data_IF_011015660285
#
_entry.id   IF_011015660285
#
_cell.length_a   1.000
_cell.length_b   1.000
_cell.length_c   1.000
_cell.angle_alpha   90.00
_cell.angle_beta   90.00
_cell.angle_gamma   90.00
#
_symmetry.space_group_name_H-M   'P 1'
#
loop_
_entity.id
_entity.type
_entity.pdbx_description
1 polymer ?
#
# COMPACT_ATOMS: atom_id res chain seq x y z
N UNK A 1 23.87 3.79 8.86
CA UNK A 1 23.29 3.22 10.42
C UNK A 1 23.50 1.93 10.38
N UNK A 2 23.63 1.88 11.86
CA UNK A 2 23.47 0.22 12.36
C UNK A 2 22.65 0.22 13.29
N UNK A 3 21.97 -0.81 13.10
CA UNK A 3 20.62 -1.46 13.73
C UNK A 3 21.24 -1.68 15.27
N UNK A 4 20.08 -1.45 16.17
CA UNK A 4 20.78 -1.28 17.52
C UNK A 4 20.91 -2.86 18.04
N UNK A 5 21.62 -2.90 18.42
CA UNK A 5 21.98 -4.58 19.42
C UNK A 5 20.77 -4.77 20.11
N UNK A 6 19.92 -3.94 20.54
CA UNK A 6 18.83 -4.03 21.41
C UNK A 6 17.73 -4.58 20.76
N UNK A 7 17.63 -4.29 19.60
CA UNK A 7 16.87 -5.34 18.43
C UNK A 7 16.99 -6.92 18.88
N UNK A 8 16.05 -7.66 18.94
CA UNK A 8 16.61 -8.82 18.80
C UNK A 8 16.20 -9.43 17.67
N UNK A 9 17.39 -10.55 17.11
CA UNK A 9 17.64 -11.02 15.86
C UNK A 9 16.92 -12.08 15.92
N UNK A 10 15.84 -11.89 14.22
CA UNK A 10 15.49 -13.12 13.44
C UNK A 10 16.25 -14.46 13.27
N UNK A 11 16.22 -15.83 14.15
CA UNK A 11 16.88 -16.69 13.64
C UNK A 11 15.90 -17.91 13.17
N UNK A 12 14.55 -17.80 13.14
CA UNK A 12 14.05 -18.86 12.99
C UNK A 12 13.94 -19.04 11.42
N UNK A 13 13.87 -20.70 11.07
CA UNK A 13 14.25 -20.78 9.74
C UNK A 13 15.55 -19.86 8.71
N UNK A 14 16.69 -20.22 9.68
CA UNK A 14 17.96 -19.66 9.28
C UNK A 14 17.74 -18.54 8.15
N UNK A 15 17.26 -17.36 8.34
CA UNK A 15 17.34 -16.45 7.22
C UNK A 15 18.73 -16.02 6.71
N UNK A 16 18.89 -15.72 5.25
CA UNK A 16 19.97 -15.95 4.53
C UNK A 16 20.44 -14.34 4.80
N UNK A 17 19.45 -13.97 5.46
CA UNK A 17 20.03 -12.01 5.43
C UNK A 17 19.88 -11.62 7.09
N UNK A 18 20.92 -10.93 7.32
CA UNK A 18 20.03 -10.04 9.07
C UNK A 18 18.92 -10.25 8.86
N UNK A 19 18.42 -9.76 10.10
CA UNK A 19 16.63 -9.91 10.34
C UNK A 19 16.94 -9.65 11.87
N UNK A 20 16.30 -8.01 11.89
CA UNK A 20 15.82 -7.89 13.68
C UNK A 20 14.63 -7.19 13.87
N UNK A 21 13.54 -7.99 14.61
CA UNK A 21 12.13 -7.39 15.19
C UNK A 21 12.51 -6.19 15.86
N UNK A 22 12.34 -5.07 14.97
CA UNK A 22 12.41 -3.65 15.79
C UNK A 22 11.03 -3.11 16.91
N UNK A 23 9.62 -4.51 16.80
CA UNK A 23 8.70 -3.61 18.04
C UNK A 23 8.66 -4.95 18.57
N UNK A 24 10.01 -5.26 19.38
CA UNK A 24 9.33 -6.78 20.17
C UNK A 24 8.95 -6.54 21.76
N UNK A 25 9.01 -5.59 21.90
CA UNK A 25 7.85 -5.08 23.33
C UNK A 25 6.56 -4.77 23.02
N UNK A 26 6.34 -4.01 21.75
CA UNK A 26 4.81 -3.98 21.16
C UNK A 26 4.22 -5.09 20.56
N UNK A 27 3.01 -4.85 20.78
CA UNK A 27 1.75 -6.02 20.35
C UNK A 27 1.23 -4.87 18.73
N UNK A 28 0.08 -5.91 18.04
CA UNK A 28 -0.31 -5.23 17.13
C UNK A 28 0.40 -4.37 16.01
N UNK A 29 1.75 -4.49 15.95
CA UNK A 29 2.25 -3.51 15.19
C UNK A 29 2.16 -3.71 13.48
N UNK A 30 2.28 -2.79 12.82
CA UNK A 30 2.26 -3.10 11.48
C UNK A 30 2.89 -1.62 10.47
N UNK A 31 3.86 -1.94 9.58
CA UNK A 31 3.73 -1.02 8.81
C UNK A 31 2.83 -0.63 7.72
N UNK A 32 3.13 0.63 6.76
CA UNK A 32 1.53 0.59 5.94
C UNK A 32 2.02 -0.85 4.78
N UNK A 33 2.46 -0.23 3.41
CA UNK A 33 2.16 -0.81 2.14
C UNK A 33 3.61 -1.26 1.79
N UNK A 34 4.36 -1.98 0.76
CA UNK A 34 5.47 -2.52 -0.08
C UNK A 34 5.87 -1.05 -0.41
N UNK A 35 4.98 0.04 -1.00
CA UNK A 35 5.43 0.95 -2.22
C UNK A 35 5.57 2.22 -1.11
N UNK A 36 6.40 1.95 -0.36
CA UNK A 36 6.32 3.51 0.78
C UNK A 36 7.29 3.00 2.22
N UNK A 37 8.31 3.39 2.27
CA UNK A 37 9.15 3.38 3.15
C UNK A 37 8.96 3.74 4.51
N UNK A 38 8.82 3.01 5.45
CA UNK A 38 8.54 3.10 6.44
C UNK A 38 9.61 3.78 7.52
N UNK A 39 10.55 2.98 6.80
CA UNK A 39 12.33 4.43 7.29
C UNK A 39 12.63 5.04 7.31
N UNK A 40 12.57 5.96 7.95
CA UNK A 40 12.78 7.96 7.31
C UNK A 40 13.94 7.98 6.59
N UNK A 41 14.05 9.15 5.72
CA UNK A 41 14.91 10.01 5.10
C UNK A 41 16.28 9.57 5.60
N UNK A 42 16.96 9.81 6.95
CA UNK A 42 17.84 9.62 7.10
C UNK A 42 18.25 7.96 7.33
N UNK A 43 17.28 7.14 7.50
CA UNK A 43 16.88 5.81 8.02
C UNK A 43 17.57 5.46 9.16
N UNK A 44 17.30 6.27 9.99
CA UNK A 44 17.60 6.65 11.66
C UNK A 44 16.03 6.25 12.01
N UNK A 45 15.33 6.68 11.87
CA UNK A 45 13.85 6.23 12.67
C UNK A 45 12.74 5.25 11.62
N UNK A 46 11.95 5.23 12.46
CA UNK A 46 11.17 3.75 11.66
C UNK A 46 10.07 4.43 12.19
N UNK A 47 8.70 3.93 11.04
CA UNK A 47 7.30 4.81 11.85
C UNK A 47 6.01 3.55 11.46
N UNK A 48 5.61 2.63 12.24
CA UNK A 48 4.68 2.12 12.37
C UNK A 48 3.31 2.68 13.06
N UNK A 49 2.19 1.80 13.26
CA UNK A 49 0.73 2.01 13.02
C UNK A 49 0.82 0.79 14.26
N UNK A 50 0.53 1.25 15.72
CA UNK A 50 0.27 0.41 16.24
C UNK A 50 -1.41 -0.16 16.68
N UNK A 51 -1.92 -1.46 16.66
CA UNK A 51 -3.60 -1.75 16.41
C UNK A 51 -3.69 -1.85 18.36
N UNK A 52 -4.90 -1.24 18.48
CA UNK A 52 -5.71 -1.61 19.95
C UNK A 52 -5.98 -2.83 20.16
N UNK A 53 -5.93 -3.57 19.30
CA UNK A 53 -6.77 -4.80 18.93
C UNK A 53 -6.23 -5.71 17.71
N UNK A 54 -6.53 -6.84 17.75
CA UNK A 54 -6.02 -8.01 16.86
C UNK A 54 -7.01 -8.73 16.46
N UNK A 55 -8.23 -8.96 17.32
CA UNK A 55 -9.15 -10.10 17.06
C UNK A 55 -10.17 -9.96 16.89
N UNK A 56 -10.51 -8.16 16.39
CA UNK A 56 -11.80 -8.07 16.06
C UNK A 56 -11.85 -6.63 14.76
N UNK A 57 -12.90 -6.77 14.11
CA UNK A 57 -12.73 -5.35 12.62
C UNK A 57 -12.38 -4.46 13.79
N UNK A 58 -12.05 -3.13 13.47
CA UNK A 58 -12.09 -1.66 14.12
C UNK A 58 -13.82 -1.43 13.48
N UNK A 59 -13.85 -0.68 14.82
CA UNK A 59 -15.32 0.48 14.62
C UNK A 59 -14.91 1.67 14.44
N UNK A 60 -16.19 2.25 13.74
CA UNK A 60 -15.76 3.88 13.64
C UNK A 60 -15.33 4.50 14.92
N UNK A 61 -14.35 5.49 15.52
CA UNK A 61 -14.42 6.08 16.33
C UNK A 61 -12.82 5.10 17.08
N UNK A 62 -12.51 3.63 17.16
CA UNK A 62 -11.79 2.92 17.16
C UNK A 62 -10.44 3.66 17.28
N UNK A 63 -9.29 3.64 18.54
CA UNK A 63 -8.08 4.31 18.56
C UNK A 63 -6.68 3.96 18.39
N UNK A 64 -6.31 3.98 17.71
CA UNK A 64 -4.96 3.40 17.47
C UNK A 64 -3.75 4.46 17.49
N UNK A 65 -2.58 3.84 17.33
CA UNK A 65 -1.27 4.95 17.74
C UNK A 65 0.03 4.68 16.59
N UNK A 66 0.13 5.65 16.40
CA UNK A 66 1.69 6.22 15.58
C UNK A 66 3.22 6.33 16.39
N UNK A 67 3.38 5.02 16.04
CA UNK A 67 4.79 4.98 17.13
C UNK A 67 6.04 5.33 15.95
N UNK A 68 6.92 5.53 17.00
CA UNK A 68 8.27 6.14 16.31
C UNK A 68 9.42 5.26 16.41
N UNK A 69 10.08 4.64 16.50
CA UNK A 69 11.35 3.94 16.54
C UNK A 69 12.59 4.55 16.18
N UNK A 70 13.86 4.44 17.03
CA UNK A 70 15.03 4.98 16.66
C UNK A 70 15.38 3.80 16.73
N UNK A 71 16.07 3.32 15.45
CA UNK A 71 16.70 2.62 15.30
C UNK A 71 18.33 2.52 15.67
N UNK A 72 19.06 3.17 15.41
CA UNK A 72 19.95 3.19 16.17
C UNK A 72 19.97 3.21 18.24
N UNK A 73 19.33 3.51 18.37
CA UNK A 73 19.33 3.42 20.30
C UNK A 73 18.31 2.68 20.60
N UNK A 74 17.24 2.31 19.76
CA UNK A 74 16.30 0.77 20.19
C UNK A 74 15.09 1.16 21.21
N UNK A 75 15.13 2.65 20.93
CA UNK A 75 13.90 3.41 21.64
C UNK A 75 12.44 3.69 21.06
N UNK A 76 11.49 3.34 21.28
CA UNK A 76 10.32 3.58 20.47
C UNK A 76 9.42 4.92 21.33
N UNK A 77 8.87 5.57 20.99
CA UNK A 77 7.77 6.03 21.54
C UNK A 77 6.54 6.72 20.43
N UNK A 78 5.32 6.33 20.95
CA UNK A 78 3.97 6.79 20.52
C UNK A 78 3.64 8.32 19.98
N UNK A 79 4.10 8.66 19.25
CA UNK A 79 3.85 9.95 18.86
C UNK A 79 2.25 10.92 18.65
N UNK A 80 1.48 10.11 18.34
CA UNK A 80 -0.02 10.64 18.10
C UNK A 80 -0.77 9.56 18.16
N UNK A 81 -2.22 9.71 18.97
CA UNK A 81 -3.25 8.99 18.71
C UNK A 81 -4.19 9.15 17.53
N UNK A 82 -4.87 7.99 16.38
CA UNK A 82 -5.47 8.27 15.32
C UNK A 82 -6.73 7.54 15.73
N UNK A 83 -7.54 7.64 14.84
CA UNK A 83 -9.10 6.88 14.54
C UNK A 83 -9.25 7.11 12.94
N UNK A 84 -8.34 7.46 12.41
CA UNK A 84 -8.38 7.39 10.49
C UNK A 84 -7.39 6.26 10.43
N UNK A 85 -7.77 4.93 10.35
CA UNK A 85 -6.90 3.68 10.28
C UNK A 85 -8.08 2.54 9.88
N UNK A 86 -7.37 1.51 9.39
CA UNK A 86 -7.82 0.28 9.00
C UNK A 86 -6.65 -0.94 9.04
N UNK A 87 -7.33 -2.27 8.90
CA UNK A 87 -6.19 -3.43 9.75
C UNK A 87 -5.19 -3.62 8.24
N UNK A 88 -5.46 -3.04 7.13
CA UNK A 88 -3.89 -3.56 5.92
C UNK A 88 -2.89 -2.46 6.32
N UNK A 89 -3.64 -1.20 6.08
CA UNK A 89 -2.19 -0.40 6.06
C UNK A 89 -2.31 0.68 7.31
N UNK A 90 -2.96 0.42 8.59
CA UNK A 90 -3.06 0.88 9.49
C UNK A 90 -3.52 2.08 9.40
N UNK A 91 -2.67 3.91 9.80
CA UNK A 91 -2.96 4.87 9.43
C UNK A 91 -2.74 5.87 8.08
N UNK A 92 -2.09 4.94 7.33
CA UNK A 92 -1.61 5.43 6.03
C UNK A 92 -0.03 6.14 6.03
N UNK A 93 0.84 5.57 6.96
CA UNK A 93 1.69 6.84 8.09
C UNK A 93 2.87 6.63 6.92
N UNK A 94 3.16 8.05 6.07
CA UNK A 94 3.99 8.15 5.47
C UNK A 94 5.50 9.33 6.34
N UNK A 95 6.62 8.75 5.56
CA UNK A 95 7.29 10.05 5.84
C UNK A 95 7.11 10.72 4.62
N UNK A 96 7.90 12.33 4.79
CA UNK A 96 8.11 13.19 3.65
C UNK A 96 9.87 13.51 4.11
N UNK A 97 9.98 14.66 3.02
CA UNK A 97 11.30 15.04 2.53
C UNK A 97 12.27 14.53 3.83
N UNK A 98 12.04 14.81 5.08
CA UNK A 98 12.92 14.89 6.14
C UNK A 98 12.35 13.89 7.45
N UNK A 99 13.09 13.68 8.54
CA UNK A 99 12.87 13.05 9.80
C UNK A 99 11.83 14.13 10.67
N UNK A 100 11.61 15.15 10.01
CA UNK A 100 10.58 16.27 10.63
C UNK A 100 9.44 16.28 10.14
N UNK A 101 8.80 15.24 8.89
CA UNK A 101 7.65 15.42 8.22
C UNK A 101 7.12 14.01 8.14
N UNK A 102 6.05 13.69 9.67
CA UNK A 102 5.55 12.30 9.29
C UNK A 102 3.85 12.64 8.83
N UNK A 103 3.48 12.10 7.69
CA UNK A 103 2.20 12.06 7.65
C UNK A 103 1.30 11.16 7.91
N UNK A 104 0.08 10.83 8.53
CA UNK A 104 -0.89 9.51 8.49
C UNK A 104 -2.31 10.45 8.72
N UNK A 105 -3.48 9.02 8.74
CA UNK A 105 -4.63 9.78 8.64
C UNK A 105 -5.48 10.04 9.88
N UNK A 106 -6.44 10.55 10.03
CA UNK A 106 -7.38 10.90 11.65
C UNK A 106 -8.64 10.99 10.64
N UNK A 107 -10.06 11.07 11.77
CA UNK A 107 -11.09 11.41 11.55
C UNK A 107 -11.47 12.44 12.55
N UNK A 108 -12.27 13.84 11.80
CA UNK A 108 -12.95 14.22 12.92
C UNK A 108 -14.61 13.53 13.06
N UNK A 109 -14.55 12.76 14.84
CA UNK A 109 -15.79 12.10 14.90
C UNK A 109 -16.72 12.68 15.01
N UNK A 110 -16.90 14.18 15.21
CA UNK A 110 -17.83 15.16 15.11
C UNK A 110 -18.46 15.30 14.01
N UNK A 111 -17.73 15.16 12.73
CA UNK A 111 -18.05 15.20 11.52
C UNK A 111 -18.41 13.96 10.47
N UNK A 112 -17.08 13.13 11.02
CA UNK A 112 -17.21 11.67 10.62
C UNK A 112 -16.41 11.95 9.22
N UNK A 113 -15.56 13.41 8.58
CA UNK A 113 -14.70 13.51 7.91
C UNK A 113 -13.47 13.43 8.10
N UNK A 114 -12.74 12.41 7.44
CA UNK A 114 -11.96 11.67 7.23
C UNK A 114 -10.29 13.17 6.64
N UNK A 115 -9.30 13.53 7.18
CA UNK A 115 -8.54 14.59 7.03
C UNK A 115 -6.52 13.89 7.16
N UNK A 116 -5.60 14.89 7.00
CA UNK A 116 -4.29 14.13 7.52
C UNK A 116 -3.83 14.82 8.35
N UNK A 117 -2.67 14.68 8.92
CA UNK A 117 -1.53 15.52 9.80
C UNK A 117 -0.15 15.04 9.15
N UNK A 118 0.09 16.62 8.99
CA UNK A 118 1.52 17.04 9.18
C UNK A 118 2.02 16.37 10.53
N UNK A 119 2.97 15.49 10.98
CA UNK A 119 3.21 15.66 12.40
C UNK A 119 4.93 15.93 12.14
N UNK A 120 5.81 16.73 12.96
CA UNK A 120 7.20 16.93 13.60
C UNK A 120 7.27 15.55 14.67
N UNK A 121 7.43 14.64 14.12
CA UNK A 121 7.68 13.32 15.51
C UNK A 121 9.12 13.80 16.37
N UNK A 122 9.32 14.89 16.17
CA UNK A 122 10.65 15.18 17.02
C UNK A 122 10.27 16.19 18.49
N UNK A 123 9.15 17.57 18.19
CA UNK A 123 9.02 18.12 19.04
C UNK A 123 7.56 18.05 18.94
N UNK A 124 6.81 16.90 18.25
CA UNK A 124 5.07 16.89 18.46
C UNK A 124 4.35 18.40 18.09
N UNK A 125 5.10 19.07 16.92
CA UNK A 125 4.09 20.09 16.24
C UNK A 125 3.89 19.40 15.28
N UNK A 126 2.17 19.85 14.99
CA UNK A 126 1.40 19.21 14.24
C UNK A 126 0.45 20.08 13.29
N UNK A 127 0.25 19.89 11.97
CA UNK A 127 -0.54 20.55 11.06
C UNK A 127 -1.31 19.89 11.01
N UNK A 128 -3.35 20.18 10.69
CA UNK A 128 -3.81 19.53 9.79
C UNK A 128 -4.07 19.74 8.44
N UNK A 129 -4.26 18.97 7.72
CA UNK A 129 -4.73 18.68 6.48
C UNK A 129 -6.20 18.75 5.71
N UNK A 130 -6.15 19.25 4.84
CA UNK A 130 -7.93 19.14 4.25
C UNK A 130 -8.00 18.50 3.68
N UNK A 131 -7.04 17.51 3.13
CA UNK A 131 -7.48 16.13 2.64
C UNK A 131 -6.61 15.01 3.64
N UNK A 132 -7.02 13.80 2.79
CA UNK A 132 -6.52 12.38 3.44
C UNK A 132 -5.16 12.09 2.77
N UNK A 133 -4.49 10.95 3.37
CA UNK A 133 -3.17 10.41 2.64
C UNK A 133 -3.54 9.03 2.23
N UNK A 134 -3.75 9.15 0.79
CA UNK A 134 -2.91 7.59 0.56
C UNK A 134 -1.38 7.31 0.70
N UNK A 135 -0.25 7.97 -0.35
CA UNK A 135 0.78 8.44 -0.48
C UNK A 135 1.34 9.89 -0.64
N UNK A 136 2.19 9.97 -0.07
CA UNK A 136 3.47 11.24 -0.10
C UNK A 136 4.57 11.37 -1.13
N UNK A 137 4.79 12.24 -1.66
CA UNK A 137 5.58 12.62 -2.46
C UNK A 137 7.36 12.27 -1.93
N UNK A 138 8.25 12.18 -2.17
CA UNK A 138 9.07 11.76 -1.67
C UNK A 138 9.85 12.80 -0.85
N UNK A 139 9.73 14.54 -1.64
CA UNK A 139 10.13 15.20 -1.30
C UNK A 139 9.32 16.12 -0.24
N UNK A 140 8.12 15.20 0.11
CA UNK A 140 6.90 15.56 1.13
C UNK A 140 5.83 16.82 0.78
N UNK A 141 6.26 17.53 -0.37
CA UNK A 141 5.45 18.06 -0.92
C UNK A 141 4.05 18.43 -1.51
N UNK A 142 3.48 16.92 -1.85
CA UNK A 142 2.43 16.98 -1.75
C UNK A 142 1.82 15.20 -1.29
N UNK A 143 0.41 15.18 -0.66
CA UNK A 143 -0.05 14.17 -0.65
C UNK A 143 -0.94 13.82 -1.84
N UNK A 144 -1.47 12.56 -1.94
CA UNK A 144 -2.64 12.17 -3.22
C UNK A 144 -3.00 11.31 -2.17
N UNK A 145 -4.97 10.89 -2.60
CA UNK A 145 -5.67 10.23 -2.38
C UNK A 145 -6.38 10.01 -2.80
N UNK A 146 -7.45 8.80 -2.99
CA UNK A 146 -8.82 8.57 -3.11
C UNK A 146 -9.27 9.42 -2.48
N UNK A 147 -10.65 9.00 -2.02
CA UNK A 147 -12.04 9.35 -1.17
C UNK A 147 -11.80 7.82 -0.34
N UNK A 148 -11.04 8.00 1.03
CA UNK A 148 -10.24 7.39 2.01
C UNK A 148 -11.95 6.95 2.77
N UNK A 149 -13.19 7.40 3.15
CA UNK A 149 -14.12 6.90 3.38
C UNK A 149 -14.54 6.27 2.49
N UNK A 150 -14.47 5.60 1.33
CA UNK A 150 -15.33 5.36 -0.07
C UNK A 150 -14.51 4.10 -0.16
N UNK A 151 -13.04 3.70 -0.22
CA UNK A 151 -12.18 3.07 -0.13
C UNK A 151 -12.60 1.76 0.33
N UNK A 152 -13.07 1.39 1.20
CA UNK A 152 -13.45 -0.11 1.62
C UNK A 152 -14.72 -0.44 0.78
N UNK A 153 -15.76 0.18 0.77
CA UNK A 153 -16.76 0.12 -0.63
C UNK A 153 -16.35 -1.52 -1.85
N UNK A 154 -15.07 -1.27 -2.26
CA UNK A 154 -14.00 -2.28 -3.11
C UNK A 154 -13.61 -3.22 -2.53
N UNK A 155 -12.86 -2.89 -1.43
CA UNK A 155 -12.30 -3.53 -0.63
C UNK A 155 -12.16 -3.35 0.86
N UNK A 156 -12.86 -4.44 1.89
CA UNK A 156 -12.47 -4.43 3.12
C UNK A 156 -11.53 -4.54 3.72
N UNK A 157 -10.72 -3.76 5.02
CA UNK A 157 -9.90 -4.01 5.30
C UNK A 157 -8.54 -2.62 4.83
N UNK A 158 -9.49 -1.59 4.04
CA UNK A 158 -8.61 -0.77 3.23
C UNK A 158 -9.57 0.88 3.57
N UNK A 159 -8.32 1.82 3.71
CA UNK A 159 -9.40 3.46 3.88
C UNK A 159 -9.42 3.80 5.48
N UNK A 160 -10.27 4.91 5.63
CA UNK A 160 -10.61 5.04 7.13
C UNK A 160 -11.86 4.90 7.74
N UNK A 161 -12.01 4.58 8.71
CA UNK A 161 -13.48 4.14 9.59
C UNK A 161 -14.46 4.95 9.54
N UNK A 162 -15.16 5.11 9.23
CA UNK A 162 -16.56 6.20 9.38
C UNK A 162 -18.09 5.19 9.54
N UNK A 163 -18.66 5.38 9.79
CA UNK A 163 -20.07 5.16 9.84
C UNK A 163 -20.69 5.08 8.27
N UNK A 164 -21.50 3.92 8.38
CA UNK A 164 -21.41 3.68 6.95
C UNK A 164 -22.59 4.38 6.11
N UNK A 165 -23.20 5.34 6.82
CA UNK A 165 -24.53 6.21 6.56
C UNK A 165 -23.31 7.68 6.04
N UNK A 166 -22.68 7.75 6.44
CA UNK A 166 -21.51 9.26 6.46
C UNK A 166 -20.75 8.44 4.69
N UNK A 167 -20.59 7.49 4.71
CA UNK A 167 -19.52 7.09 3.45
C UNK A 167 -21.10 7.77 1.75
N UNK A 168 -19.88 8.40 1.27
CA UNK A 168 -20.34 8.58 0.14
C UNK A 168 -20.82 7.46 -0.89
N UNK A 169 -21.94 7.51 -1.68
CA UNK A 169 -22.44 6.18 -2.45
C UNK A 169 -22.42 6.72 -4.05
N UNK A 170 -21.46 6.38 -4.82
CA UNK A 170 -21.33 6.72 -6.16
C UNK A 170 -21.71 5.85 -7.12
N UNK A 171 -22.82 6.64 -7.95
CA UNK A 171 -23.34 5.14 -8.82
C UNK A 171 -22.86 6.16 -10.53
N UNK A 172 -22.32 5.48 -11.39
CA UNK A 172 -22.06 5.78 -12.42
C UNK A 172 -21.04 7.33 -12.39
N UNK A 173 -20.34 7.75 -13.26
CA UNK A 173 -19.25 8.79 -13.45
C UNK A 173 -19.48 9.64 -12.85
N UNK A 174 -18.68 10.32 -11.43
CA UNK A 174 -18.91 11.14 -10.37
C UNK A 174 -17.89 12.08 -10.67
N UNK A 175 -18.44 13.70 -11.11
CA UNK A 175 -17.53 14.78 -11.35
C UNK A 175 -17.52 15.39 -10.61
N UNK A 176 -17.30 14.95 -9.11
CA UNK A 176 -17.06 15.48 -7.76
C UNK A 176 -16.36 14.75 -7.14
N UNK A 177 -16.30 13.67 -7.22
CA UNK A 177 -15.16 12.51 -6.52
C UNK A 177 -14.31 12.18 -7.39
N UNK A 178 -13.30 11.47 -6.80
CA UNK A 178 -12.14 10.94 -7.45
C UNK A 178 -11.00 10.92 -6.59
N UNK A 179 -9.96 11.64 -7.17
CA UNK A 179 -8.50 11.42 -6.61
C UNK A 179 -7.94 12.74 -6.27
N UNK A 180 -7.94 13.06 -4.79
CA UNK A 180 -7.33 13.98 -4.38
C UNK A 180 -6.05 15.07 -4.29
N UNK A 181 -5.47 16.35 -4.26
CA UNK A 181 -4.32 16.49 -4.06
C UNK A 181 -4.05 17.81 -2.73
N UNK A 182 -3.26 17.12 -1.51
CA UNK A 182 -3.44 18.28 -0.85
C UNK A 182 -1.51 18.67 -0.84
N UNK A 183 -1.52 20.28 -1.05
CA UNK A 183 -0.19 20.87 -1.35
C UNK A 183 0.01 20.96 0.23
N UNK A 184 1.04 20.12 1.15
CA UNK A 184 1.44 20.38 2.23
C UNK A 184 2.41 21.34 2.82
N UNK A 185 2.36 22.39 2.21
CA UNK A 185 2.87 23.68 3.00
C UNK A 185 1.58 24.34 3.24
N UNK A 186 0.49 24.77 2.20
CA UNK A 186 -1.10 25.23 2.56
C UNK A 186 -1.90 24.37 3.68
N UNK A 187 -1.76 23.11 3.57
CA UNK A 187 -2.86 22.50 4.32
C UNK A 187 -3.75 22.27 3.27
N UNK A 188 -4.22 22.75 2.24
CA UNK A 188 -5.08 23.11 1.30
C UNK A 188 -5.50 21.50 0.54
N UNK A 189 -6.60 21.33 0.11
CA UNK A 189 -6.94 19.97 -0.51
C UNK A 189 -7.47 20.29 -2.38
N UNK A 190 -7.07 20.00 -3.17
CA UNK A 190 -8.33 20.18 -4.06
C UNK A 190 -8.69 18.41 -4.87
N UNK A 191 -9.74 18.55 -5.60
CA UNK A 191 -9.93 17.67 -6.73
C UNK A 191 -8.81 17.58 -7.79
N UNK A 192 -8.19 16.60 -8.13
CA UNK A 192 -6.99 16.54 -8.94
C UNK A 192 -7.39 16.48 -10.57
N UNK A 193 -8.35 14.97 -10.32
CA UNK A 193 -9.25 14.39 -11.14
C UNK A 193 -10.18 13.48 -10.82
N UNK A 194 -11.38 14.12 -11.48
CA UNK A 194 -12.67 13.31 -11.53
C UNK A 194 -12.41 11.93 -11.64
N UNK A 195 -13.67 10.85 -11.25
CA UNK A 195 -13.86 10.05 -12.36
C UNK A 195 -14.74 10.08 -13.19
N UNK A 196 -15.48 10.73 -13.43
CA UNK A 196 -15.73 11.42 -15.01
C UNK A 196 -14.76 11.47 -15.93
N UNK A 197 -13.95 12.53 -15.33
CA UNK A 197 -12.84 13.03 -15.96
C UNK A 197 -11.59 11.66 -16.84
N UNK A 198 -11.52 11.25 -15.70
CA UNK A 198 -11.19 9.65 -15.72
C UNK A 198 -11.41 8.87 -17.11
N UNK A 199 -12.90 8.84 -16.86
CA UNK A 199 -13.37 7.58 -17.82
C UNK A 199 -13.25 8.56 -19.06
N UNK A 200 -13.60 9.46 -19.28
CA UNK A 200 -13.54 10.70 -20.78
C UNK A 200 -12.90 10.48 -21.17
N UNK A 201 -11.73 10.91 -20.74
CA UNK A 201 -10.74 11.30 -20.96
C UNK A 201 -9.09 10.67 -21.35
N UNK A 202 -9.34 9.32 -20.75
CA UNK A 202 -8.16 8.70 -21.22
C UNK A 202 -7.77 7.94 -21.93
N UNK A 203 -7.06 7.66 -22.66
CA UNK A 203 -5.89 7.38 -23.82
C UNK A 203 -4.90 6.30 -23.60
N UNK A 204 -5.45 4.67 -24.05
CA UNK A 204 -6.80 4.39 -24.57
C UNK A 204 -7.54 4.57 -23.34
N UNK A 205 -8.71 4.21 -23.90
CA UNK A 205 -10.13 4.43 -22.63
C UNK A 205 -10.11 3.57 -21.69
N UNK A 206 -10.50 3.60 -20.93
CA UNK A 206 -11.10 2.56 -19.74
C UNK A 206 -12.58 1.98 -20.18
N UNK A 207 -12.12 0.64 -20.73
CA UNK A 207 -13.37 -0.43 -21.17
C UNK A 207 -14.45 -0.61 -20.12
N UNK A 208 -15.46 0.10 -19.22
CA UNK A 208 -16.28 -0.01 -18.38
C UNK A 208 -17.45 -0.85 -19.07
N UNK A 209 -17.94 -0.35 -19.93
CA UNK A 209 -19.26 -0.59 -20.81
C UNK A 209 -20.33 0.39 -20.41
N UNK A 210 -21.87 0.22 -19.80
CA UNK A 210 -22.13 1.54 -19.63
C UNK A 210 -21.73 1.74 -17.59
N UNK A 211 -21.38 2.62 -17.84
CA UNK A 211 -20.88 2.84 -16.16
C UNK A 211 -22.01 3.54 -15.59
N UNK A 212 -23.11 4.00 -15.91
CA UNK A 212 -24.44 3.93 -14.93
C UNK A 212 -24.56 2.45 -14.60
N UNK A 213 -24.60 1.52 -14.82
CA UNK A 213 -24.63 0.32 -13.98
C UNK A 213 -23.52 -0.50 -12.90
N UNK A 214 -22.59 0.59 -12.51
CA UNK A 214 -21.87 0.57 -11.99
C UNK A 214 -21.56 1.27 -10.71
N UNK A 215 -21.34 0.75 -9.02
CA UNK A 215 -20.37 1.86 -8.61
C UNK A 215 -19.11 1.98 -8.78
N UNK A 216 -18.47 3.02 -8.64
CA UNK A 216 -17.55 3.78 -9.11
C UNK A 216 -16.38 4.31 -8.06
N UNK A 217 -15.24 3.92 -7.89
CA UNK A 217 -14.44 4.49 -6.63
C UNK A 217 -13.02 4.70 -6.86
N UNK A 218 -12.47 5.64 -6.61
CA UNK A 218 -10.85 5.42 -6.26
C UNK A 218 -10.14 4.58 -5.56
N UNK A 219 -9.02 3.85 -5.26
CA UNK A 219 -8.60 3.04 -4.43
C UNK A 219 -6.76 3.30 -4.12
N UNK A 220 -6.26 2.64 -4.80
CA UNK A 220 -4.73 2.95 -4.82
C UNK A 220 -4.34 4.22 -5.44
N UNK A 221 -3.58 5.29 -5.34
CA UNK A 221 -3.19 6.76 -5.43
C UNK A 221 -1.43 6.43 -5.12
N UNK A 222 -1.08 7.05 -6.29
CA UNK A 222 0.79 6.53 -6.14
C UNK A 222 1.62 7.53 -6.95
N UNK A 223 2.76 8.38 -6.21
CA UNK A 223 3.58 9.07 -7.19
C UNK A 223 4.18 7.66 -7.46
N UNK A 224 4.87 8.07 -8.61
CA UNK A 224 6.83 7.82 -9.14
C UNK A 224 7.20 8.06 -8.33
N UNK A 225 8.66 7.62 -8.23
CA UNK A 225 10.10 7.94 -7.70
C UNK A 225 10.47 9.26 -7.55
N UNK A 226 10.34 10.32 -9.01
CA UNK A 226 10.43 11.40 -9.17
C UNK A 226 9.18 12.61 -8.51
N UNK A 227 8.41 12.10 -8.48
CA UNK A 227 7.20 12.60 -7.83
C UNK A 227 6.36 13.57 -8.39
N UNK A 228 6.43 13.45 -9.90
CA UNK A 228 5.73 14.32 -10.63
C UNK A 228 5.08 13.38 -11.84
N UNK A 229 4.82 11.99 -11.87
CA UNK A 229 3.58 11.00 -12.36
C UNK A 229 2.69 10.86 -10.93
N UNK A 230 1.27 9.78 -11.20
CA UNK A 230 0.84 9.29 -10.50
C UNK A 230 0.32 8.07 -10.70
N UNK A 231 -0.01 7.10 -10.25
CA UNK A 231 -0.81 5.93 -10.84
C UNK A 231 -1.82 5.66 -10.28
N UNK A 232 -2.76 5.56 -10.64
CA UNK A 232 -4.36 6.25 -9.73
C UNK A 232 -5.01 4.57 -10.00
N UNK A 233 -5.48 3.86 -9.14
CA UNK A 233 -6.84 2.80 -9.23
C UNK A 233 -8.37 2.81 -9.35
N UNK A 234 -8.50 2.48 -10.86
CA UNK A 234 -10.47 2.97 -10.35
C UNK A 234 -10.68 1.43 -10.22
N UNK A 235 -11.93 1.15 -8.96
CA UNK A 235 -12.15 -0.25 -8.94
C UNK A 235 -13.82 0.40 -9.20
N UNK A 236 -14.31 -0.63 -10.00
CA UNK A 236 -15.91 -0.71 -9.89
C UNK A 236 -16.51 -1.81 -9.63
N UNK A 237 -18.11 -1.87 -9.14
CA UNK A 237 -18.84 -2.57 -8.78
C UNK A 237 -20.12 -2.83 -9.76
N UNK A 238 -20.66 -3.71 -10.12
CA UNK A 238 -21.99 -4.10 -9.94
C UNK A 238 -22.75 -3.01 -9.00
N UNK A 239 -23.88 -2.02 -9.45
CA UNK A 239 -24.92 -1.93 -8.63
C UNK A 239 -25.68 -2.69 -8.54
N UNK A 240 -26.24 -3.05 -7.14
CA UNK A 240 -26.95 -4.06 -6.62
C UNK A 240 -28.15 -3.92 -6.01
N UNK A 241 -29.60 -4.61 -6.56
CA UNK A 241 -31.06 -3.75 -5.96
C UNK A 241 -31.41 -5.05 -5.19
N UNK A 242 -31.80 -4.74 -3.90
CA UNK A 242 -31.52 -3.62 -3.22
C UNK A 242 -29.70 -3.40 -2.67
N UNK A 243 -29.57 -2.35 -2.50
CA UNK A 243 -27.99 -1.82 -2.25
C UNK A 243 -27.94 -2.85 -1.09
N UNK A 244 -26.18 -3.32 -1.72
CA UNK A 244 -25.69 -4.08 -0.05
C UNK A 244 -24.48 -2.59 -0.06
N UNK A 245 -25.24 -2.38 1.34
CA UNK A 245 -24.45 -1.44 2.31
C UNK A 245 -23.19 -1.83 3.32
N UNK A 246 -23.44 -3.30 3.40
CA UNK A 246 -22.16 -3.95 3.87
C UNK A 246 -21.68 -4.96 2.92
N UNK A 247 -20.42 -4.53 3.07
CA UNK A 247 -19.38 -4.93 1.96
C UNK A 247 -19.05 -6.42 2.28
N UNK A 248 -19.01 -6.73 3.42
CA UNK A 248 -18.50 -7.93 3.62
C UNK A 248 -19.57 -8.97 2.84
N UNK A 249 -20.68 -9.04 2.78
CA UNK A 249 -21.39 -9.34 1.37
C UNK A 249 -21.89 -9.40 0.52
N UNK A 250 -20.56 -8.66 0.00
CA UNK A 250 -20.78 -8.50 -1.54
C UNK A 250 -19.78 -9.64 -2.32
N UNK A 251 -19.58 -9.83 -2.83
CA UNK A 251 -19.29 -10.79 -4.38
C UNK A 251 -17.53 -9.88 -4.19
N UNK A 252 -16.21 -10.02 -4.15
CA UNK A 252 -15.31 -9.10 -4.22
C UNK A 252 -15.14 -9.96 -5.37
N UNK A 253 -15.40 -10.68 -6.36
CA UNK A 253 -15.15 -11.45 -7.36
C UNK A 253 -15.40 -10.78 -8.76
N UNK A 254 -16.66 -10.03 -7.89
CA UNK A 254 -17.62 -8.76 -9.19
C UNK A 254 -16.63 -7.56 -9.22
N UNK A 255 -16.08 -7.46 -8.38
CA UNK A 255 -14.69 -6.17 -8.36
C UNK A 255 -14.23 -6.03 -9.58
N UNK A 256 -14.15 -5.15 -10.74
CA UNK A 256 -13.39 -4.53 -11.90
C UNK A 256 -12.42 -3.82 -11.82
N UNK A 257 -11.20 -3.16 -12.25
CA UNK A 257 -10.09 -2.88 -12.15
C UNK A 257 -9.35 -2.06 -13.69
N UNK A 258 -8.93 -0.57 -13.09
CA UNK A 258 -7.53 -0.46 -13.92
C UNK A 258 -7.12 0.68 -13.39
N UNK A 259 -6.04 0.71 -14.02
CA UNK A 259 -4.83 1.71 -13.59
C UNK A 259 -4.81 2.75 -14.72
N UNK A 260 -4.61 3.95 -14.37
CA UNK A 260 -4.52 5.48 -15.30
C UNK A 260 -3.61 5.66 -14.45
N UNK A 261 -2.50 6.43 -15.29
CA UNK A 261 -1.64 7.49 -14.98
C UNK A 261 -1.67 8.81 -15.47
N UNK A 262 -1.44 9.68 -14.92
CA UNK A 262 -1.25 11.30 -15.94
C UNK A 262 -0.17 11.79 -14.61
N UNK A 263 0.49 13.21 -15.36
CA UNK A 263 1.21 13.73 -14.64
C UNK A 263 0.36 14.80 -13.55
N UNK A 264 1.29 15.58 -12.47
CA UNK A 264 0.28 16.42 -12.05
C UNK A 264 -0.53 17.35 -11.87
N UNK A 265 -0.25 17.70 -13.40
CA UNK A 265 -1.05 18.72 -13.93
C UNK A 265 -2.34 18.50 -14.86
N UNK A 266 -2.65 16.74 -14.81
CA UNK A 266 -3.82 16.11 -15.01
C UNK A 266 -3.45 15.86 -16.48
N UNK A 267 -2.69 16.29 -17.28
CA UNK A 267 -2.67 15.58 -18.51
C UNK A 267 -1.22 15.40 -19.14
N UNK A 268 -1.28 14.30 -19.86
CA UNK A 268 -2.27 13.56 -20.26
C UNK A 268 -2.68 12.46 -19.38
N UNK A 269 -4.18 12.02 -19.60
CA UNK A 269 -4.44 10.20 -18.75
C UNK A 269 -4.22 9.43 -19.74
N UNK A 270 -3.65 8.24 -19.03
CA UNK A 270 -3.53 7.05 -19.78
C UNK A 270 -4.06 5.86 -19.08
N UNK A 271 -4.97 4.82 -19.68
CA UNK A 271 -4.97 4.09 -18.92
C UNK A 271 -4.25 2.82 -19.17
N UNK A 272 -2.90 2.42 -18.44
CA UNK A 272 -1.90 2.16 -18.19
C UNK A 272 -2.37 -0.02 -18.29
N UNK A 273 -3.38 -0.05 -17.22
CA UNK A 273 -3.83 -1.46 -17.66
C UNK A 273 -4.92 -1.11 -17.83
N UNK A 274 -5.91 -2.19 -18.34
CA UNK A 274 -7.65 -1.95 -18.46
C UNK A 274 -8.11 -3.11 -17.88
N UNK A 275 -9.17 -3.41 -17.92
CA UNK A 275 -10.13 -4.06 -17.16
C UNK A 275 -9.65 -5.63 -17.67
N UNK A 276 -9.98 -5.72 -19.03
CA UNK A 276 -9.40 -7.10 -20.28
C UNK A 276 -8.12 -7.64 -19.17
N UNK A 277 -7.06 -6.83 -18.94
CA UNK A 277 -6.32 -7.46 -18.58
C UNK A 277 -6.12 -7.75 -17.11
N UNK A 278 -7.33 -7.17 -16.80
CA UNK A 278 -7.32 -7.47 -14.91
C UNK A 278 -8.49 -9.00 -15.17
N UNK A 279 -9.35 -8.98 -15.44
CA UNK A 279 -10.39 -10.41 -15.82
C UNK A 279 -9.60 -11.42 -15.79
N UNK A 280 -8.12 -11.64 -16.40
CA UNK A 280 -7.25 -13.12 -15.87
C UNK A 280 -6.65 -13.35 -14.70
N UNK A 281 -7.09 -12.11 -14.10
CA UNK A 281 -6.67 -12.14 -12.84
C UNK A 281 -5.11 -11.54 -12.58
N UNK A 282 -4.95 -10.40 -11.46
CA UNK A 282 -3.84 -9.55 -11.31
C UNK A 282 -3.89 -8.98 -9.54
N UNK A 283 -2.23 -8.74 -9.52
CA UNK A 283 -1.92 -8.52 -8.25
C UNK A 283 -1.09 -6.88 -8.27
N UNK A 284 -1.06 -5.99 -7.24
CA UNK A 284 -0.41 -4.92 -6.99
C UNK A 284 0.65 -4.36 -7.93
N UNK A 285 0.16 -3.45 -8.53
CA UNK A 285 0.71 -2.66 -9.50
C UNK A 285 2.03 -1.47 -8.18
N UNK A 286 3.20 -1.42 -9.11
CA UNK A 286 4.09 -0.41 -8.68
C UNK A 286 5.21 -0.25 -9.43
N UNK A 287 5.47 1.25 -9.18
CA UNK A 287 6.22 2.08 -10.02
C UNK A 287 7.75 1.14 -10.32
N UNK A 288 8.34 1.14 -11.26
CA UNK A 288 10.03 0.96 -11.63
C UNK A 288 10.58 2.41 -11.03
N UNK A 289 11.94 1.73 -10.80
CA UNK A 289 12.52 2.90 -10.30
C UNK A 289 12.93 4.38 -11.11
N UNK A 290 13.12 3.86 -12.65
CA UNK A 290 12.64 4.69 -13.17
C UNK A 290 11.83 5.91 -13.76
N UNK A 291 10.75 5.53 -13.18
CA UNK A 291 9.30 6.27 -12.92
C UNK A 291 8.67 6.55 -14.49
N UNK A 292 8.77 5.52 -15.43
CA UNK A 292 8.37 5.31 -16.77
C UNK A 292 7.42 4.24 -17.08
N UNK A 293 7.96 3.21 -15.84
CA UNK A 293 7.05 1.69 -16.24
C UNK A 293 6.37 1.01 -14.86
N UNK A 294 5.67 0.19 -14.96
CA UNK A 294 4.57 -0.39 -13.70
C UNK A 294 4.91 -1.72 -13.95
N UNK A 295 5.81 -2.01 -12.70
CA UNK A 295 5.77 -3.53 -12.38
C UNK A 295 4.63 -4.09 -11.69
N UNK A 296 3.87 -4.95 -11.95
CA UNK A 296 2.98 -5.97 -11.17
C UNK A 296 2.62 -7.38 -11.61
N UNK A 297 1.82 -7.92 -10.86
CA UNK A 297 1.61 -9.58 -11.05
C UNK A 297 0.28 -9.44 -11.88
N UNK A 298 0.47 -9.93 -13.35
CA UNK A 298 -0.99 -10.01 -14.07
C UNK A 298 -0.86 -11.77 -14.68
N UNK A 299 -2.17 -12.17 -14.69
CA UNK A 299 -2.17 -13.32 -15.31
C UNK A 299 -2.44 -13.33 -16.90
N UNK A 300 -1.19 -12.85 -17.41
CA UNK A 300 -1.31 -12.94 -19.23
C UNK A 300 -1.45 -14.18 -20.12
N UNK A 301 -1.11 -15.19 -19.65
CA UNK A 301 -1.03 -16.08 -20.27
C UNK A 301 -2.02 -17.30 -20.20
N UNK A 302 -3.10 -16.62 -18.92
CA UNK A 302 -4.34 -17.80 -18.43
C UNK A 302 -3.79 -18.77 -17.83
N UNK A 303 -2.82 -19.43 -17.37
CA UNK A 303 -2.45 -20.12 -16.54
C UNK A 303 -1.74 -19.68 -15.12
N UNK A 304 -0.69 -18.66 -14.35
CA UNK A 304 -0.92 -18.40 -13.58
C UNK A 304 -0.53 -16.64 -13.36
N UNK A 305 -0.42 -16.05 -12.98
CA UNK A 305 0.58 -14.92 -12.47
C UNK A 305 1.76 -15.00 -12.87
N UNK A 306 2.31 -13.51 -13.51
CA UNK A 306 3.23 -13.78 -14.30
C UNK A 306 3.68 -12.27 -13.55
N UNK A 307 4.96 -12.24 -13.39
CA UNK A 307 5.85 -10.72 -12.95
C UNK A 307 5.84 -10.56 -14.23
N UNK A 308 5.16 -8.83 -14.86
CA UNK A 308 4.83 -8.43 -15.96
C UNK A 308 5.68 -6.67 -15.48
N UNK A 309 6.00 -5.81 -16.75
CA UNK A 309 5.85 -4.72 -16.90
C UNK A 309 5.05 -4.06 -17.92
N UNK A 310 4.37 -3.28 -17.83
CA UNK A 310 4.02 -1.83 -19.31
C UNK A 310 4.51 -0.44 -18.87
N UNK A 311 4.41 -0.05 -19.29
CA UNK A 311 5.04 1.40 -19.36
C UNK A 311 3.70 2.45 -19.31
N UNK A 312 3.83 3.45 -18.43
CA UNK A 312 2.39 4.28 -18.10
C UNK A 312 2.01 4.72 -19.35
N UNK A 313 2.23 4.66 -20.28
CA UNK A 313 1.26 5.23 -21.23
C UNK A 313 0.37 3.38 -21.82
N UNK A 314 0.94 2.53 -21.19
CA UNK A 314 -0.29 1.26 -21.35
C UNK A 314 0.47 0.64 -22.40
N UNK A 315 1.89 0.84 -23.26
CA UNK A 315 2.43 0.18 -24.14
C UNK A 315 3.06 -0.74 -23.80
N UNK A 316 4.01 -1.66 -24.32
CA UNK A 316 4.75 -3.02 -23.79
C UNK A 316 4.46 -3.41 -22.89
N UNK A 317 3.30 -4.16 -22.88
CA UNK A 317 3.12 -5.14 -21.67
C UNK A 317 3.08 -5.87 -21.90
N UNK A 318 4.31 -6.67 -20.80
CA UNK A 318 4.72 -7.98 -21.51
C UNK A 318 5.48 -8.53 -19.83
N UNK A 319 5.84 -10.16 -19.80
CA UNK A 319 6.25 -10.83 -19.35
C UNK A 319 7.67 -10.27 -18.86
N UNK A 320 7.87 -10.47 -17.24
CA UNK A 320 9.40 -9.95 -17.54
C UNK A 320 10.04 -11.55 -17.12
N UNK A 321 9.42 -13.01 -16.88
CA UNK A 321 9.77 -14.21 -16.66
C UNK A 321 8.72 -15.14 -16.86
N UNK A 322 9.62 -16.31 -17.50
CA UNK A 322 8.32 -17.37 -17.82
C UNK A 322 8.41 -18.23 -16.86
N UNK A 323 9.15 -18.66 -16.60
CA UNK A 323 9.62 -20.14 -15.31
C UNK A 323 8.69 -19.48 -13.81
N UNK A 324 9.19 -18.23 -13.03
CA UNK A 324 9.04 -17.69 -12.28
C UNK A 324 7.77 -17.56 -11.96
N UNK A 325 7.24 -17.61 -10.77
CA UNK A 325 4.91 -17.49 -11.12
C UNK A 325 5.54 -16.36 -10.44
N UNK A 326 4.50 -15.11 -10.82
CA UNK A 326 4.56 -13.55 -10.23
C UNK A 326 3.50 -14.17 -9.04
N UNK A 327 3.49 -13.39 -8.02
CA UNK A 327 2.97 -13.46 -6.84
C UNK A 327 3.14 -12.07 -5.49
N UNK A 328 2.33 -11.82 -4.55
CA UNK A 328 2.86 -10.91 -3.58
C UNK A 328 2.70 -9.55 -3.72
N UNK A 329 3.93 -8.86 -3.52
CA UNK A 329 3.78 -7.24 -3.53
C UNK A 329 5.27 -7.12 -4.59
N UNK A 330 5.23 -6.67 -5.49
CA UNK A 330 6.68 -6.92 -6.37
C UNK A 330 7.15 -5.49 -6.14
N UNK A 331 8.42 -5.60 -6.00
CA UNK A 331 9.14 -4.50 -6.34
C UNK A 331 10.41 -4.46 -6.79
N UNK A 332 11.00 -3.65 -8.15
CA UNK A 332 12.45 -3.64 -9.05
C UNK A 332 13.69 -3.20 -8.14
N UNK A 333 14.36 -3.52 -7.94
CA UNK A 333 15.88 -3.12 -7.91
C UNK A 333 16.05 -1.85 -8.85
N UNK A 334 17.26 -0.97 -8.47
CA UNK A 334 17.19 0.20 -9.15
C UNK A 334 17.54 -0.28 -10.31
N UNK A 335 19.13 -1.23 -10.04
CA UNK A 335 19.46 -1.77 -11.62
C UNK A 335 18.35 -2.57 -12.71
N UNK A 336 17.17 -2.62 -12.19
CA UNK A 336 16.37 -3.50 -12.58
C UNK A 336 16.43 -4.96 -13.04
N UNK A 337 17.32 -5.63 -12.34
CA UNK A 337 17.94 -6.86 -12.32
C UNK A 337 17.40 -7.68 -11.65
N UNK A 338 17.05 -7.57 -10.46
CA UNK A 338 15.82 -8.41 -9.34
C UNK A 338 15.17 -7.63 -9.10
N UNK A 339 13.77 -8.79 -8.46
CA UNK A 339 12.34 -8.62 -7.81
C UNK A 339 12.30 -9.09 -6.37
N UNK A 340 12.14 -8.14 -5.57
CA UNK A 340 11.59 -8.34 -4.48
C UNK A 340 10.14 -8.68 -4.45
N UNK A 341 9.80 -9.60 -3.51
CA UNK A 341 8.32 -10.04 -3.36
C UNK A 341 8.34 -11.13 -2.36
N UNK A 342 7.06 -10.61 -1.66
CA UNK A 342 6.47 -12.02 -1.04
C UNK A 342 5.50 -12.91 -1.67
N UNK A 343 4.53 -14.04 -0.65
CA UNK A 343 3.46 -13.95 -1.53
C UNK A 343 2.53 -14.14 -0.56
N UNK A 344 1.46 -15.00 -1.25
CA UNK A 344 0.18 -15.26 0.07
C UNK A 344 0.03 -16.36 0.44
N UNK A 345 -0.41 -16.97 1.41
CA UNK A 345 -0.83 -18.13 2.08
C UNK A 345 -1.33 -19.78 2.04
N UNK A 346 -1.86 -19.01 0.40
CA UNK A 346 -2.79 -20.20 -0.48
C UNK A 346 -2.27 -20.38 -1.77
N UNK A 347 -1.40 -19.63 -1.60
CA UNK A 347 -0.09 -19.83 -3.47
C UNK A 347 0.71 -21.14 -3.16
N UNK A 348 1.09 -21.75 -4.21
CA UNK A 348 2.16 -22.60 -4.60
C UNK A 348 3.35 -22.27 -4.15
N UNK A 349 3.70 -20.83 -3.92
CA UNK A 349 5.19 -20.99 -3.60
C UNK A 349 5.14 -20.54 -2.25
N UNK A 350 4.07 -20.48 -1.34
CA UNK A 350 4.07 -20.78 0.24
C UNK A 350 4.38 -21.87 0.85
N UNK A 351 4.85 -22.27 2.22
CA UNK A 351 5.19 -23.32 2.80
C UNK A 351 4.02 -24.01 3.12
N UNK A 352 3.14 -23.71 3.11
CA UNK A 352 1.35 -24.63 3.66
C UNK A 352 1.38 -25.09 5.30
N UNK A 353 2.20 -24.17 5.84
CA UNK A 353 1.96 -23.91 7.46
C UNK A 353 1.99 -23.00 8.02
N UNK A 354 1.36 -21.87 7.13
CA UNK A 354 1.22 -20.37 7.18
C UNK A 354 2.50 -19.35 7.25
N UNK A 355 3.51 -19.81 7.04
CA UNK A 355 4.39 -19.37 6.47
C UNK A 355 4.76 -19.35 4.89
N UNK A 356 4.84 -18.01 4.95
CA UNK A 356 5.54 -17.66 3.16
C UNK A 356 6.70 -16.88 3.10
N UNK A 357 7.42 -16.91 1.96
CA UNK A 357 9.58 -16.65 1.68
C UNK A 357 8.84 -15.18 1.20
N UNK A 358 9.89 -14.69 1.90
CA UNK A 358 10.55 -13.13 1.36
C UNK A 358 11.22 -13.63 -0.41
N UNK A 359 10.71 -13.41 -1.26
CA UNK A 359 11.47 -13.85 -2.37
C UNK A 359 12.31 -13.14 -3.26
N UNK A 360 13.53 -13.55 -3.75
CA UNK A 360 14.64 -12.60 -4.29
C UNK A 360 14.84 -12.93 -5.93
N UNK A 361 13.98 -12.44 -6.53
CA UNK A 361 14.10 -13.25 -7.88
C UNK A 361 14.92 -12.53 -8.93
N UNK A 362 15.79 -12.95 -9.60
CA UNK A 362 16.88 -12.64 -10.56
C UNK A 362 16.50 -13.02 -11.94
N UNK A 363 16.12 -11.86 -12.42
CA UNK A 363 15.50 -11.56 -13.84
C UNK A 363 16.11 -12.16 -15.24
N UNK A 364 18.13 -12.26 -14.72
CA UNK A 364 18.44 -12.38 -15.97
C UNK A 364 18.57 -14.05 -15.93
N UNK A 365 18.91 -14.19 -14.59
CA UNK A 365 19.36 -15.81 -14.72
C UNK A 365 18.06 -16.81 -14.82
N UNK A 366 16.55 -15.91 -14.46
CA UNK A 366 15.88 -16.42 -14.12
C UNK A 366 15.05 -17.65 -12.91
N UNK A 367 15.41 -17.49 -11.63
CA UNK A 367 15.49 -17.94 -10.94
C UNK A 367 15.60 -17.17 -9.80
N UNK A 368 15.24 -18.19 -7.95
CA UNK A 368 14.35 -17.49 -7.12
C UNK A 368 15.48 -18.05 -5.50
N UNK A 369 15.51 -17.12 -4.80
CA UNK A 369 16.09 -17.36 -3.47
C UNK A 369 14.88 -17.03 -2.26
N UNK A 370 15.19 -17.60 -1.29
CA UNK A 370 14.42 -17.06 -0.52
C UNK A 370 15.23 -16.96 1.02
N UNK A 371 15.14 -15.95 1.20
CA UNK A 371 15.68 -14.83 1.80
C UNK A 371 15.45 -15.00 3.20
N UNK A 372 14.17 -14.73 3.45
CA UNK A 372 13.36 -15.28 4.78
C UNK A 372 11.82 -16.03 4.55
N UNK A 373 12.19 -17.04 5.71
CA UNK A 373 10.39 -17.34 6.10
C UNK A 373 10.12 -16.61 6.85
N UNK A 374 8.80 -16.28 6.25
CA UNK A 374 8.20 -15.38 7.19
C UNK A 374 6.94 -15.62 8.36
N UNK A 375 6.57 -15.68 9.25
CA UNK A 375 5.00 -16.07 9.85
C UNK A 375 4.17 -15.30 9.95
N UNK A 376 3.18 -15.77 9.00
CA UNK A 376 1.99 -14.79 9.14
C UNK A 376 0.62 -15.35 9.26
N UNK A 377 1.02 -16.80 10.02
CA UNK A 377 -0.16 -17.80 10.56
C UNK A 377 -0.93 -16.90 11.74
N UNK A 378 -1.86 -16.18 11.41
CA UNK A 378 -3.11 -15.44 12.53
C UNK A 378 -4.00 -16.75 12.67
N UNK A 379 -4.25 -16.81 14.15
CA UNK A 379 -5.50 -17.42 14.78
C UNK A 379 -6.88 -17.49 13.92
N UNK A 380 -7.19 -16.19 13.62
CA UNK A 380 -8.40 -15.26 12.68
C UNK A 380 -8.75 -15.90 11.08
N UNK A 381 -9.92 -16.06 11.18
CA UNK A 381 -10.34 -16.44 9.73
C UNK A 381 -10.67 -15.70 8.87
N UNK A 382 -10.70 -14.68 9.92
CA UNK A 382 -11.55 -13.21 8.91
C UNK A 382 -9.79 -12.53 8.03
N UNK A 383 -10.39 -12.89 7.16
CA UNK A 383 -9.83 -11.82 5.75
C UNK A 383 -9.39 -10.65 5.98
N UNK A 384 -10.19 -9.57 6.82
CA UNK A 384 -9.54 -8.19 7.12
C UNK A 384 -8.47 -8.50 7.96
N UNK A 385 -8.35 -8.79 8.96
CA UNK A 385 -7.56 -9.14 9.75
C UNK A 385 -6.10 -9.90 9.64
N UNK A 386 -6.31 -10.54 8.27
CA UNK A 386 -4.86 -11.00 7.33
C UNK A 386 -3.94 -10.29 7.78
N UNK A 387 -2.46 -10.86 7.85
CA UNK A 387 -1.29 -10.34 7.96
C UNK A 387 -0.53 -10.26 6.61
N UNK A 388 -0.69 -9.29 5.62
CA UNK A 388 0.14 -9.32 4.59
C UNK A 388 1.71 -8.76 5.10
N UNK A 389 2.72 -9.65 4.32
CA UNK A 389 4.32 -9.07 4.87
C UNK A 389 4.78 -7.62 4.58
N UNK A 390 4.23 -7.07 3.23
CA UNK A 390 4.44 -5.97 2.48
C UNK A 390 6.01 -5.12 2.64
N UNK A 391 6.49 -6.45 1.94
CA UNK A 391 7.99 -5.83 2.15
C UNK A 391 8.53 -4.76 1.05
N UNK A 392 8.98 -3.43 2.28
CA UNK A 392 9.31 -2.47 1.80
C UNK A 392 10.65 -1.55 1.69
N UNK A 393 11.10 -1.19 0.76
CA UNK A 393 12.82 -0.69 0.52
C UNK A 393 12.63 0.34 1.81
N UNK A 394 13.71 0.77 2.31
CA UNK A 394 14.30 2.08 2.58
C UNK A 394 14.22 2.87 1.22
N UNK A 395 14.83 4.01 1.25
CA UNK A 395 15.37 5.20 0.48
C UNK A 395 16.72 5.13 0.14
N UNK A 396 17.42 4.31 0.78
CA UNK A 396 18.70 3.49 0.23
C UNK A 396 19.11 2.27 -0.35
N UNK A 397 17.70 1.77 -0.55
CA UNK A 397 17.57 0.10 -1.09
C UNK A 397 18.46 -0.92 -0.72
N UNK A 398 18.69 -0.42 1.00
CA UNK A 398 19.85 -1.47 1.70
C UNK A 398 18.81 -2.19 2.38
N UNK A 399 17.35 -1.42 3.29
CA UNK A 399 16.76 -2.28 4.48
C UNK A 399 15.62 -2.21 3.70
N UNK A 400 15.07 -3.54 4.04
CA UNK A 400 13.51 -4.03 3.53
C UNK A 400 12.91 -4.19 4.93
N UNK A 401 12.02 -3.43 5.37
CA UNK A 401 10.60 -3.63 6.25
C UNK A 401 9.55 -4.44 5.81
N UNK A 402 9.44 -5.65 6.82
CA UNK A 402 8.06 -6.61 6.71
C UNK A 402 7.60 -6.67 7.95
N UNK A 403 6.05 -6.84 7.97
CA UNK A 403 5.10 -7.35 8.67
C UNK A 403 5.29 -9.38 9.16
N UNK A 404 4.94 -9.68 10.56
CA UNK A 404 4.80 -10.64 10.72
C UNK A 404 3.90 -10.85 11.66
N UNK A 405 3.55 -12.15 11.80
CA UNK A 405 2.96 -12.73 12.82
C UNK A 405 3.45 -13.47 13.68
N UNK A 406 3.91 -13.30 15.05
CA UNK A 406 5.12 -13.82 15.85
C UNK A 406 4.45 -13.99 17.54
N UNK A 407 4.54 -14.67 18.25
CA UNK A 407 4.14 -14.95 19.97
C UNK A 407 2.93 -14.28 19.81
N UNK A 408 1.78 -14.59 18.79
CA UNK A 408 0.40 -14.22 19.06
C UNK A 408 0.17 -13.05 18.43
N UNK A 409 1.07 -12.22 17.99
CA UNK A 409 1.01 -10.70 17.92
C UNK A 409 1.22 -10.09 16.36
N UNK A 410 0.94 -9.18 16.04
CA UNK A 410 2.03 -8.69 15.01
C UNK A 410 2.82 -7.59 15.10
N UNK A 411 3.94 -8.24 14.72
CA UNK A 411 5.62 -7.71 14.50
C UNK A 411 6.21 -7.08 13.51
N UNK A 412 7.16 -6.20 13.71
CA UNK A 412 7.56 -5.32 12.34
C UNK A 412 8.99 -5.81 12.46
N UNK A 413 9.79 -6.48 11.19
CA UNK A 413 11.07 -6.49 11.32
C UNK A 413 11.57 -6.01 10.28
N UNK A 414 12.62 -5.48 10.65
CA UNK A 414 14.28 -5.27 9.26
C UNK A 414 15.09 -6.17 9.15
N UNK A 415 15.25 -6.12 7.62
CA UNK A 415 16.24 -6.94 6.87
C UNK A 415 17.36 -5.80 5.96
N UNK A 416 18.64 -6.52 6.20
CA UNK A 416 19.41 -5.84 5.86
C UNK A 416 20.17 -6.54 4.38
N UNK A 417 20.10 -6.17 3.68
CA UNK A 417 20.07 -6.56 1.86
C UNK A 417 21.19 -6.27 1.57
N UNK A 418 22.04 -5.29 2.44
CA UNK A 418 23.11 -4.75 1.81
C UNK A 418 24.38 -5.38 0.78
N UNK A 419 24.27 -6.96 0.93
CA UNK A 419 25.05 -8.24 0.41
C UNK A 419 24.83 -8.13 -1.19
N UNK A 420 23.41 -8.31 -0.98
CA UNK A 420 22.38 -8.42 -2.48
C UNK A 420 22.53 -7.31 -3.65
N UNK A 421 22.37 -6.03 -2.84
CA UNK A 421 22.42 -4.95 -3.64
C UNK A 421 23.51 -4.13 -3.81
N UNK A 422 24.40 -4.10 -5.23
CA UNK A 422 25.55 -3.68 -5.23
C UNK A 422 25.29 -2.99 -6.17
#
# INVERSE_FOLDING_TARGET
MQISERFPRYTDYDPKVPVWCVTPDRTGCLHRFFDTSPISPSSRYLAVFQMPFEDRRPQPGDTGHVVVIDLETGLDRVVADTRGWEPQMGANINWGGSDRELFFNDVDTTTWQPFAWKLDPLTGARQPMEGTLYHASSDGRWLISANMATMRRTQPGYGVRVPVETARWNVGPSDDDGFYLTDTRTGKCRLLVSIAELLAEADPPVLIGDPTQYEIYGFHSKFNPQGDWLMLSLRWYPVQDPPIFDMFRRDHTAVRFAWVTLPLNGNPKHCAVGPEQWEKGGQHGTWFPDGKRISMNLNIDREVLRFVQVNRDGSDLRKMLDDVPGSGHPTVTPDGRHILTDTYTQEATAFGDGTIPLRWVDLEKGDEDVLVRINTAQPHSDSVLRVDPHPAWDRSWRYVTFNAFVDGTRRVYVADLAQLVT
#
